data_IF_308253448328
#
_entry.id   IF_308253448328
#
_cell.length_a   1.000
_cell.length_b   1.000
_cell.length_c   1.000
_cell.angle_alpha   90.00
_cell.angle_beta   90.00
_cell.angle_gamma   90.00
#
_symmetry.space_group_name_H-M   'P 1'
#
loop_
_entity.id
_entity.type
_entity.pdbx_description
1 polymer ?
#
# COMPACT_ATOMS: atom_id res chain seq x y z
N UNK A 1 -19.81 -4.00 -4.82
CA UNK A 1 -19.27 -5.35 -5.14
C UNK A 1 -18.81 -6.20 -3.87
N UNK A 2 -19.18 -7.38 -4.20
CA UNK A 2 -19.06 -8.25 -2.97
C UNK A 2 -17.31 -8.03 -2.47
N UNK A 3 -17.55 -8.18 -1.20
CA UNK A 3 -16.12 -8.26 -0.01
C UNK A 3 -15.51 -9.93 -0.60
N UNK A 4 -14.83 -9.74 -1.06
CA UNK A 4 -13.78 -10.96 -1.35
C UNK A 4 -13.92 -11.72 -0.13
N UNK A 5 -14.61 -12.89 0.19
CA UNK A 5 -14.74 -13.73 1.17
C UNK A 5 -13.19 -14.51 1.27
N UNK A 6 -12.65 -14.27 1.99
CA UNK A 6 -10.91 -15.33 1.93
C UNK A 6 -11.39 -17.11 2.69
N UNK A 7 -11.64 -17.88 2.26
CA UNK A 7 -11.64 -19.16 2.75
C UNK A 7 -10.72 -19.83 3.71
N UNK A 8 -10.41 -19.16 5.09
CA UNK A 8 -9.51 -19.70 5.97
C UNK A 8 -9.75 -20.90 6.39
N UNK A 9 -10.48 -21.70 6.06
CA UNK A 9 -10.82 -23.34 6.27
C UNK A 9 -11.18 -23.28 4.62
N UNK A 10 -10.20 -23.62 3.66
CA UNK A 10 -10.77 -23.79 2.49
C UNK A 10 -11.48 -25.54 2.16
N UNK A 11 -12.93 -25.50 1.43
CA UNK A 11 -13.28 -26.81 1.09
C UNK A 11 -13.58 -26.99 -0.09
N UNK A 12 -12.94 -27.96 -0.81
CA UNK A 12 -12.74 -28.14 -2.25
C UNK A 12 -11.33 -27.48 -3.06
N UNK A 13 -11.71 -27.63 -4.47
CA UNK A 13 -10.21 -27.27 -5.13
C UNK A 13 -9.91 -25.56 -4.94
N UNK A 14 -11.73 -24.92 -5.45
CA UNK A 14 -11.75 -23.51 -5.94
C UNK A 14 -11.11 -22.73 -4.41
N UNK A 15 -11.85 -23.17 -3.23
CA UNK A 15 -11.12 -22.14 -1.85
C UNK A 15 -9.63 -22.23 -1.74
N UNK A 16 -9.29 -23.66 -2.33
CA UNK A 16 -7.92 -23.92 -1.83
C UNK A 16 -7.05 -22.72 -3.17
N UNK A 17 -7.54 -22.73 -4.41
CA UNK A 17 -6.81 -21.54 -5.45
C UNK A 17 -6.79 -20.41 -4.79
N UNK A 18 -8.58 -19.96 -4.41
CA UNK A 18 -8.68 -18.72 -3.86
C UNK A 18 -7.56 -18.24 -2.26
N UNK A 19 -7.55 -19.37 -1.44
CA UNK A 19 -6.53 -18.75 -0.48
C UNK A 19 -5.06 -19.20 -0.89
N UNK A 20 -4.25 -19.70 -1.81
CA UNK A 20 -3.60 -19.72 -2.44
C UNK A 20 -2.94 -18.69 -2.94
N UNK A 21 -4.07 -17.99 -3.51
CA UNK A 21 -3.86 -16.49 -4.49
C UNK A 21 -3.54 -15.44 -3.27
N UNK A 22 -4.90 -14.88 -2.39
CA UNK A 22 -5.04 -14.37 -1.63
C UNK A 22 -3.63 -13.89 -0.51
N UNK A 23 -3.31 -15.47 -0.38
CA UNK A 23 -1.79 -15.80 0.13
C UNK A 23 -0.38 -15.23 -0.30
N UNK A 24 -0.64 -15.17 -1.51
CA UNK A 24 0.84 -15.34 -2.18
C UNK A 24 0.61 -13.43 -3.29
N UNK A 25 -0.58 -13.16 -3.22
CA UNK A 25 -0.64 -11.57 -3.64
C UNK A 25 -0.89 -11.06 -1.82
N UNK A 26 -1.08 -10.81 -1.07
CA UNK A 26 -0.65 -10.42 0.24
C UNK A 26 0.46 -10.43 1.00
N UNK A 27 1.28 -11.04 0.36
CA UNK A 27 2.64 -11.54 0.64
C UNK A 27 3.46 -10.86 0.09
N UNK A 28 3.69 -10.89 -0.97
CA UNK A 28 4.45 -9.85 -1.93
C UNK A 28 4.20 -8.59 -2.15
N UNK A 29 2.51 -8.32 -1.58
CA UNK A 29 2.03 -6.43 -1.60
C UNK A 29 2.93 -6.01 -0.34
N UNK A 30 3.23 -6.76 0.68
CA UNK A 30 3.78 -5.94 1.59
C UNK A 30 5.01 -5.52 1.78
N UNK A 31 5.17 -4.47 2.49
CA UNK A 31 5.96 -3.45 1.83
C UNK A 31 7.54 -3.88 2.37
N UNK A 32 7.68 -4.71 3.45
CA UNK A 32 9.08 -5.40 4.11
C UNK A 32 9.69 -6.30 2.84
N UNK A 33 8.52 -6.91 2.25
CA UNK A 33 8.88 -8.21 1.44
C UNK A 33 9.25 -7.35 -0.35
N UNK A 34 8.27 -6.05 -0.65
CA UNK A 34 8.82 -5.37 -1.50
C UNK A 34 10.28 -5.40 -1.83
N UNK A 35 10.77 -4.29 -0.26
CA UNK A 35 11.83 -3.95 -0.23
C UNK A 35 13.30 -4.78 -0.94
N UNK A 36 12.53 -5.99 0.08
CA UNK A 36 13.49 -7.26 0.02
C UNK A 36 13.95 -7.74 -1.23
N UNK A 37 12.50 -7.68 -1.80
CA UNK A 37 12.78 -7.73 -3.56
C UNK A 37 13.13 -7.32 -4.40
N UNK A 38 13.42 -5.63 -4.31
CA UNK A 38 13.62 -4.78 -4.58
C UNK A 38 15.39 -4.32 -4.94
N UNK A 39 15.76 -4.94 -3.66
CA UNK A 39 17.25 -5.15 -2.87
C UNK A 39 18.09 -6.24 -3.82
N UNK A 40 17.44 -7.23 -4.39
CA UNK A 40 17.73 -8.60 -4.27
C UNK A 40 18.05 -8.53 -6.31
N UNK A 41 18.88 -9.07 -6.24
CA UNK A 41 19.19 -9.46 -7.64
C UNK A 41 18.35 -10.24 -8.65
N UNK A 42 18.19 -10.21 -9.95
CA UNK A 42 16.94 -10.57 -10.63
C UNK A 42 16.90 -11.39 -10.63
N UNK A 43 17.96 -12.69 -10.60
CA UNK A 43 17.86 -14.42 -10.89
C UNK A 43 17.20 -14.29 -9.36
N UNK A 44 17.38 -13.97 -8.16
CA UNK A 44 17.27 -14.12 -6.62
C UNK A 44 15.84 -13.66 -6.55
N UNK A 45 15.11 -12.59 -7.14
CA UNK A 45 13.78 -12.05 -7.18
C UNK A 45 12.81 -13.66 -7.91
N UNK A 46 13.59 -13.86 -8.96
CA UNK A 46 12.54 -14.86 -9.39
C UNK A 46 12.55 -16.58 -8.68
N UNK A 47 13.58 -16.82 -7.68
CA UNK A 47 13.96 -17.79 -6.81
C UNK A 47 12.61 -17.38 -5.62
N UNK A 48 12.86 -16.16 -4.94
CA UNK A 48 12.25 -15.85 -4.00
C UNK A 48 10.41 -15.81 -4.15
N UNK A 49 9.98 -15.08 -6.00
CA UNK A 49 8.75 -15.42 -6.17
C UNK A 49 8.36 -17.36 -5.88
N UNK A 50 9.19 -17.86 -6.57
CA UNK A 50 8.86 -19.61 -7.03
C UNK A 50 8.85 -20.05 -5.19
N UNK A 51 9.66 -19.76 -4.49
CA UNK A 51 9.53 -20.02 -3.36
C UNK A 51 7.79 -19.30 -2.30
N UNK A 52 7.80 -18.40 -2.23
CA UNK A 52 6.85 -18.26 -2.10
C UNK A 52 5.45 -18.63 -2.64
N UNK A 53 5.42 -18.57 -4.11
CA UNK A 53 3.85 -19.13 -4.49
C UNK A 53 4.18 -20.87 -4.05
N UNK A 54 5.39 -21.39 -3.63
CA UNK A 54 5.13 -22.74 -3.31
C UNK A 54 4.56 -22.91 -1.56
N UNK A 55 4.99 -21.75 -0.66
CA UNK A 55 4.76 -21.86 0.49
C UNK A 55 3.35 -21.33 0.90
N UNK A 56 2.67 -20.93 -0.54
CA UNK A 56 1.42 -20.39 -0.59
C UNK A 56 0.51 -21.64 -0.49
N UNK A 57 0.33 -22.24 -1.64
CA UNK A 57 -0.05 -23.36 -2.35
C UNK A 57 0.10 -24.70 -1.37
N UNK A 58 1.24 -24.66 -0.80
CA UNK A 58 1.80 -25.29 0.76
C UNK A 58 0.51 -25.21 1.85
N UNK A 59 0.42 -24.10 2.33
CA UNK A 59 -0.01 -23.48 3.50
C UNK A 59 -1.22 -23.75 3.51
N UNK A 60 -2.25 -23.35 1.93
CA UNK A 60 -3.56 -23.03 0.87
C UNK A 60 -3.88 -24.88 1.29
N UNK A 61 -3.03 -25.78 0.80
CA UNK A 61 -3.77 -27.30 1.14
C UNK A 61 -3.95 -27.89 2.57
N UNK A 62 -2.40 -27.17 2.76
CA UNK A 62 -2.50 -27.76 4.61
C UNK A 62 -3.88 -27.39 5.53
N UNK A 63 -4.63 -26.58 5.13
CA UNK A 63 -5.76 -25.84 5.99
C UNK A 63 -6.76 -26.14 5.61
N UNK A 64 -6.62 -26.67 4.08
CA UNK A 64 -7.23 -28.12 3.03
C UNK A 64 -7.43 -28.95 4.11
N UNK A 65 -6.83 -29.55 5.49
CA UNK A 65 -6.65 -31.02 6.07
C UNK A 65 -5.58 -32.08 4.87
N UNK A 66 -5.08 -31.22 4.00
CA UNK A 66 -4.39 -32.21 2.81
C UNK A 66 -3.20 -32.78 3.72
N UNK A 67 -2.12 -34.18 3.32
CA UNK A 67 -1.17 -34.16 4.19
C UNK A 67 -0.27 -33.46 3.55
N UNK A 68 1.10 -33.80 3.65
CA UNK A 68 2.56 -33.58 3.57
C UNK A 68 2.94 -34.05 1.99
N UNK A 69 3.04 -35.55 1.88
CA UNK A 69 2.67 -36.27 0.99
C UNK A 69 2.32 -35.52 -0.21
N UNK A 70 0.83 -35.49 -0.03
CA UNK A 70 -0.52 -34.54 -1.00
C UNK A 70 0.15 -33.92 -1.76
N UNK A 71 0.66 -32.86 -0.89
CA UNK A 71 0.70 -31.52 -0.78
C UNK A 71 2.04 -31.55 -2.17
N UNK A 72 2.94 -32.23 -1.61
CA UNK A 72 4.19 -32.36 -2.56
C UNK A 72 4.20 -33.04 -3.67
N UNK A 73 3.10 -34.50 -4.22
CA UNK A 73 3.09 -34.50 -5.17
C UNK A 73 2.08 -33.64 -6.24
N UNK A 74 1.12 -32.96 -4.88
CA UNK A 74 0.60 -32.14 -6.05
C UNK A 74 1.40 -30.93 -6.76
N UNK A 75 1.73 -30.16 -6.03
CA UNK A 75 2.95 -29.29 -6.19
C UNK A 75 4.06 -29.89 -6.90
N UNK A 76 4.52 -30.72 -6.75
CA UNK A 76 5.53 -31.29 -7.64
C UNK A 76 7.26 -30.41 -7.00
N UNK A 77 7.27 -31.06 -5.79
CA UNK A 77 8.12 -30.45 -5.11
C UNK A 77 8.44 -31.87 -3.99
N UNK A 78 9.79 -31.99 -3.08
CA UNK A 78 9.71 -32.98 -2.37
C UNK A 78 8.91 -32.48 -0.88
N UNK A 79 8.76 -33.62 0.02
CA UNK A 79 8.42 -33.45 0.85
C UNK A 79 8.53 -32.96 1.88
N UNK A 80 10.15 -32.72 2.46
CA UNK A 80 11.10 -31.96 3.01
C UNK A 80 10.79 -30.51 2.31
N UNK A 81 10.90 -29.87 1.46
CA UNK A 81 10.65 -29.24 0.91
C UNK A 81 9.31 -28.30 1.85
N UNK A 82 8.37 -28.88 1.29
CA UNK A 82 7.02 -28.51 1.27
C UNK A 82 6.56 -28.34 3.23
N UNK A 83 7.53 -29.47 4.25
CA UNK A 83 7.44 -29.26 5.43
C UNK A 83 8.36 -28.34 5.98
N UNK A 84 9.18 -27.71 5.14
CA UNK A 84 10.28 -26.73 5.37
C UNK A 84 9.71 -25.42 5.49
N UNK A 85 8.85 -25.06 4.40
CA UNK A 85 7.86 -24.39 4.26
C UNK A 85 6.80 -24.04 5.37
N UNK A 86 6.00 -24.75 5.47
CA UNK A 86 5.01 -25.10 6.44
C UNK A 86 5.33 -24.83 7.87
N UNK A 87 6.67 -25.51 7.72
CA UNK A 87 6.91 -24.97 9.45
C UNK A 87 7.34 -23.86 9.52
N UNK A 88 7.68 -22.98 8.59
CA UNK A 88 8.19 -21.99 8.48
C UNK A 88 9.53 -21.52 9.04
N UNK A 89 10.39 -22.83 8.58
CA UNK A 89 11.91 -22.46 8.51
C UNK A 89 12.58 -22.28 7.44
N UNK A 90 11.73 -21.74 6.63
CA UNK A 90 12.39 -21.14 5.42
C UNK A 90 11.47 -20.10 5.19
N UNK A 91 11.98 -18.44 4.76
CA UNK A 91 12.09 -17.39 4.96
C UNK A 91 10.03 -17.29 4.40
N UNK A 92 10.55 -17.43 2.77
CA UNK A 92 9.31 -17.32 2.12
C UNK A 92 7.78 -18.10 3.02
N UNK A 93 8.25 -19.20 3.67
CA UNK A 93 6.93 -20.05 4.58
C UNK A 93 6.73 -19.03 5.49
N UNK A 94 7.85 -18.59 6.57
CA UNK A 94 7.61 -17.52 7.34
C UNK A 94 6.38 -16.42 6.88
N UNK A 95 6.95 -15.57 5.77
CA UNK A 95 6.20 -14.41 5.61
C UNK A 95 4.56 -15.01 5.24
N UNK A 96 4.64 -16.10 4.73
CA UNK A 96 3.27 -16.85 3.79
C UNK A 96 2.60 -16.78 5.28
N UNK A 97 3.01 -17.67 6.14
CA UNK A 97 2.43 -17.52 7.28
C UNK A 97 1.85 -16.79 8.10
N UNK A 98 2.79 -15.54 8.44
CA UNK A 98 2.64 -14.48 9.12
C UNK A 98 1.45 -13.71 8.25
N UNK A 99 1.05 -13.61 6.63
CA UNK A 99 0.21 -13.15 6.12
C UNK A 99 -1.36 -14.12 6.68
N UNK A 100 -1.18 -15.11 6.48
CA UNK A 100 -2.09 -16.16 6.86
C UNK A 100 -2.63 -15.74 8.67
N UNK A 101 -1.85 -15.43 9.47
CA UNK A 101 -2.35 -14.81 11.03
C UNK A 101 -2.61 -13.38 10.74
N UNK A 102 -2.54 -12.65 9.56
CA UNK A 102 -2.73 -11.23 9.82
C UNK A 102 -4.53 -11.95 9.20
N UNK A 103 -4.71 -11.91 7.91
CA UNK A 103 -5.93 -13.10 7.58
C UNK A 103 -7.08 -13.17 8.76
N UNK A 104 -6.41 -14.15 10.17
CA UNK A 104 -6.98 -14.59 10.60
C UNK A 104 -7.61 -13.47 11.55
N UNK A 105 -6.91 -12.59 12.22
CA UNK A 105 -7.04 -11.38 12.50
C UNK A 105 -7.94 -10.16 11.68
N UNK A 106 -8.54 -10.72 10.72
CA UNK A 106 -9.27 -9.45 9.79
C UNK A 106 -8.43 -8.52 9.19
N UNK A 107 -7.12 -8.72 9.27
CA UNK A 107 -5.99 -7.31 8.72
C UNK A 107 -6.66 -7.41 7.43
N UNK A 108 -6.81 -6.17 6.57
CA UNK A 108 -6.68 -5.59 4.93
C UNK A 108 -5.37 -6.40 4.27
N UNK A 109 -4.89 -7.73 4.33
CA UNK A 109 -3.82 -7.75 3.37
C UNK A 109 -3.55 -7.29 1.91
N UNK A 110 -4.77 -7.22 1.14
CA UNK A 110 -5.25 -6.93 -0.28
C UNK A 110 -5.01 -5.23 -0.92
N UNK A 111 -4.10 -4.68 -0.32
CA UNK A 111 -4.46 -3.33 0.00
C UNK A 111 -4.82 -2.82 -1.86
N UNK A 112 -4.37 -3.63 -2.76
CA UNK A 112 -4.72 -2.83 -3.96
C UNK A 112 -6.24 -3.43 -4.33
N UNK A 113 -6.58 -4.40 -4.26
CA UNK A 113 -7.80 -4.73 -4.48
C UNK A 113 -9.16 -4.07 -3.53
N UNK A 114 -8.62 -3.28 -2.72
CA UNK A 114 -9.48 -2.77 -1.60
C UNK A 114 -9.47 -0.41 -2.81
N UNK A 115 -8.48 -0.81 -3.13
CA UNK A 115 -8.30 1.12 -4.01
C UNK A 115 -9.42 1.39 -4.94
N UNK A 116 -9.67 0.21 -5.31
CA UNK A 116 -10.77 0.55 -6.90
C UNK A 116 -11.55 1.42 -6.42
N UNK A 117 -12.47 0.94 -5.16
CA UNK A 117 -13.30 1.80 -4.38
C UNK A 117 -13.23 3.26 -3.49
N UNK A 118 -11.81 3.27 -3.59
CA UNK A 118 -11.49 4.82 -3.30
C UNK A 118 -10.21 5.57 -3.95
N UNK A 119 -10.49 5.14 -5.14
CA UNK A 119 -9.22 6.03 -6.05
C UNK A 119 -10.10 7.13 -6.51
N UNK A 120 -10.00 8.62 -5.75
CA UNK A 120 -10.99 9.32 -6.62
C UNK A 120 -11.14 9.37 -8.19
N UNK A 121 -12.26 9.77 -8.71
CA UNK A 121 -12.61 9.08 -10.09
C UNK A 121 -11.68 10.54 -10.98
N UNK A 122 -11.86 9.90 -11.74
CA UNK A 122 -10.89 11.15 -12.60
C UNK A 122 -11.58 12.01 -12.99
N UNK A 123 -12.80 12.61 -12.49
CA UNK A 123 -13.60 13.55 -12.51
C UNK A 123 -13.39 14.60 -11.23
N UNK A 124 -13.25 13.89 -10.17
CA UNK A 124 -13.02 14.05 -8.90
C UNK A 124 -11.46 15.07 -8.97
N UNK A 125 -10.53 14.04 -9.53
CA UNK A 125 -9.37 14.81 -9.33
C UNK A 125 -9.11 15.73 -10.20
N UNK A 126 -9.40 15.66 -11.53
CA UNK A 126 -9.94 17.16 -12.29
C UNK A 126 -10.62 17.88 -11.53
N UNK A 127 -11.71 17.84 -10.63
CA UNK A 127 -12.22 18.96 -9.93
C UNK A 127 -11.21 19.58 -8.90
N UNK A 128 -10.79 18.68 -7.82
CA UNK A 128 -9.92 19.27 -7.25
C UNK A 128 -8.44 19.62 -7.93
N UNK A 129 -8.14 19.70 -8.96
CA UNK A 129 -7.30 20.31 -9.66
C UNK A 129 -7.45 21.78 -9.86
N UNK A 130 -8.87 21.86 -10.69
CA UNK A 130 -9.35 22.82 -10.59
C UNK A 130 -9.42 24.35 -9.69
N UNK A 131 -9.84 23.39 -8.19
CA UNK A 131 -10.22 24.57 -7.41
C UNK A 131 -9.12 24.70 -6.81
N UNK A 132 -8.19 23.89 -6.65
CA UNK A 132 -6.27 23.92 -5.98
C UNK A 132 -5.96 25.32 -7.26
N UNK A 133 -6.13 25.41 -8.33
CA UNK A 133 -5.70 26.44 -9.12
C UNK A 133 -6.20 27.99 -9.00
N UNK A 134 -7.94 27.62 -8.85
CA UNK A 134 -8.29 29.02 -8.27
C UNK A 134 -8.24 29.43 -6.84
N UNK A 135 -7.45 28.79 -6.10
CA UNK A 135 -7.19 29.14 -4.73
C UNK A 135 -5.69 29.17 -4.52
N UNK A 136 -5.25 29.19 -5.85
CA UNK A 136 -3.28 29.35 -6.00
C UNK A 136 -4.00 31.08 -6.27
N UNK A 137 -4.75 31.16 -7.51
CA UNK A 137 -4.49 32.68 -7.76
C UNK A 137 -5.42 33.41 -6.66
N UNK A 138 -6.48 33.39 -6.48
CA UNK A 138 -6.99 33.76 -5.20
C UNK A 138 -6.21 34.11 -3.92
N UNK A 139 -5.24 33.40 -3.57
CA UNK A 139 -3.95 33.38 -2.71
C UNK A 139 -3.10 34.82 -3.19
N UNK A 140 -2.77 34.36 -5.06
CA UNK A 140 -1.67 35.49 -5.25
C UNK A 140 -2.31 36.67 -5.49
N UNK A 141 -3.10 36.99 -5.84
CA UNK A 141 -4.56 38.23 -5.91
C UNK A 141 -4.62 38.75 -4.33
N UNK A 142 -4.60 38.22 -3.46
CA UNK A 142 -4.79 38.77 -1.97
C UNK A 142 -2.95 39.59 -1.34
N UNK A 143 -2.21 38.45 -2.09
CA UNK A 143 -0.85 38.88 -1.46
C UNK A 143 -0.62 39.98 -2.28
N UNK A 144 -1.19 40.28 -3.64
CA UNK A 144 -0.86 41.23 -4.00
C UNK A 144 -1.40 42.57 -3.54
N UNK A 145 -2.54 42.44 -3.05
CA UNK A 145 -3.19 43.62 -2.40
C UNK A 145 -2.65 44.14 -1.57
N UNK A 146 -2.09 43.00 -0.31
CA UNK A 146 -1.77 42.70 0.57
C UNK A 146 -0.10 44.08 0.72
N UNK A 147 0.32 43.41 -0.01
CA UNK A 147 1.82 44.18 -0.77
C UNK A 147 1.28 45.43 -0.83
N UNK A 148 0.47 46.04 -1.26
CA UNK A 148 0.11 47.31 -2.04
C UNK A 148 -0.64 47.98 -0.80
N UNK A 149 -1.21 47.26 0.09
CA UNK A 149 -1.74 48.20 1.01
C UNK A 149 -0.78 48.54 1.84
N UNK A 150 0.38 47.38 2.29
CA UNK A 150 1.22 47.43 3.26
C UNK A 150 2.67 48.83 2.72
N UNK A 151 2.75 48.71 1.13
CA UNK A 151 3.55 50.08 0.76
C UNK A 151 2.55 51.50 0.91
N UNK A 152 1.25 51.33 0.85
CA UNK A 152 0.39 52.43 0.99
C UNK A 152 0.69 52.97 2.96
N UNK A 153 0.90 52.04 3.43
CA UNK A 153 0.56 52.54 5.17
C UNK A 153 2.40 52.72 5.25
N UNK A 154 3.12 52.31 4.90
CA UNK A 154 4.50 52.87 5.24
C UNK A 154 4.67 53.99 4.48
N UNK A 155 4.22 54.10 3.02
CA UNK A 155 4.12 55.95 2.68
C UNK A 155 3.65 56.92 3.52
N UNK A 156 2.56 56.65 4.05
CA UNK A 156 1.62 57.34 4.80
C UNK A 156 2.60 57.78 6.20
N UNK A 157 2.82 56.60 6.75
CA UNK A 157 3.72 56.37 7.91
C UNK A 157 4.93 57.57 7.49
N UNK A 158 5.89 57.42 6.80
CA UNK A 158 6.90 58.71 5.96
C UNK A 158 6.62 59.80 5.89
N UNK A 159 4.88 60.06 5.35
CA UNK A 159 4.67 61.30 5.23
C UNK A 159 4.52 62.14 6.52
N UNK A 160 3.69 61.22 7.52
CA UNK A 160 3.20 61.40 8.94
C UNK A 160 4.56 61.96 9.93
N UNK A 161 5.43 61.10 9.63
CA UNK A 161 6.93 61.60 10.10
C UNK A 161 7.13 62.59 9.89
N UNK A 162 7.86 63.08 8.19
CA UNK A 162 7.93 64.01 8.16
C UNK A 162 7.39 65.33 8.35
N UNK A 163 5.77 65.26 8.20
CA UNK A 163 5.17 66.80 8.93
C UNK A 163 5.58 66.67 10.68
N UNK A 164 5.59 65.61 11.19
CA UNK A 164 6.09 65.58 13.40
C UNK A 164 6.96 66.29 12.90
N UNK A 165 7.91 66.08 12.20
CA UNK A 165 9.38 66.99 12.36
C UNK A 165 9.52 68.30 11.70
N UNK A 166 8.61 68.51 10.70
CA UNK A 166 8.62 69.97 10.60
C UNK A 166 7.98 70.59 11.56
N UNK A 167 6.94 70.38 12.19
CA UNK A 167 6.16 71.16 13.21
C UNK A 167 6.82 71.40 15.10
N UNK A 168 8.22 70.35 15.13
CA UNK A 168 8.78 70.21 15.87
C UNK A 168 10.21 71.24 15.69
N UNK A 169 10.31 72.21 14.50
CA UNK A 169 11.30 73.09 14.30
C UNK A 169 10.26 74.23 14.54
#
# INVERSE_FOLDING_TARGET
MSEIEVPLKPIGREDIQKLEAVLLLGTVSRQDVIEKMRCADPKDRITWIDSLAVAAGALAREKAGMTVTKIADELGRGEQTIRSHLTGKTEAGRLVRETYEMLLRGEKVLPFLVKEAEAPSKEEVDKLKQELEKERREKSELQEKLNKLQEKIDNASKALEAVINQLKT
#
